data_IF_947412722664
#
_entry.id   IF_947412722664
#
_cell.length_a   1.000
_cell.length_b   1.000
_cell.length_c   1.000
_cell.angle_alpha   90.00
_cell.angle_beta   90.00
_cell.angle_gamma   90.00
#
_symmetry.space_group_name_H-M   'P 1'
#
loop_
_entity.id
_entity.type
_entity.pdbx_description
1 polymer ?
#
# COMPACT_ATOMS: atom_id res chain seq x y z
N UNK A 1 -14.41 12.78 1.36
CA UNK A 1 -13.83 11.26 1.12
C UNK A 1 -15.39 10.65 1.16
N UNK A 2 -15.51 9.80 -0.40
CA UNK A 2 -16.49 8.96 -0.58
C UNK A 2 -16.08 7.42 0.09
N UNK A 3 -17.09 6.65 0.69
CA UNK A 3 -16.90 5.50 1.48
C UNK A 3 -16.36 4.14 0.13
N UNK A 4 -17.15 4.56 -1.46
CA UNK A 4 -16.84 3.62 -2.25
C UNK A 4 -15.15 4.01 -2.67
N UNK A 5 -14.93 5.23 -3.22
CA UNK A 5 -13.47 5.39 -2.88
C UNK A 5 -12.33 4.52 -2.35
N UNK A 6 -12.50 4.49 -1.14
CA UNK A 6 -11.49 4.11 -0.12
C UNK A 6 -11.80 2.47 -0.50
N UNK A 7 -12.69 1.91 -0.55
CA UNK A 7 -12.81 0.22 -1.44
C UNK A 7 -12.25 0.11 -2.90
N UNK A 8 -11.73 0.93 -3.64
CA UNK A 8 -11.16 1.14 -4.76
C UNK A 8 -9.83 1.53 -4.96
N UNK A 9 -9.27 2.36 -3.61
CA UNK A 9 -8.03 3.04 -4.36
C UNK A 9 -6.69 1.69 -3.98
N UNK A 10 -6.86 0.80 -3.01
CA UNK A 10 -6.06 -0.20 -2.39
C UNK A 10 -6.01 -1.27 -3.45
N UNK A 11 -5.42 -1.61 -4.50
CA UNK A 11 -5.40 -2.60 -5.48
C UNK A 11 -4.38 -4.01 -5.24
N UNK A 12 -2.91 -4.06 -4.39
CA UNK A 12 -2.29 -4.94 -3.94
C UNK A 12 -1.09 -4.33 -3.09
N UNK A 13 -0.94 -5.31 -2.04
CA UNK A 13 0.22 -5.13 -1.74
C UNK A 13 1.31 -5.48 -2.47
N UNK A 14 2.84 -4.58 -2.43
CA UNK A 14 3.98 -5.02 -2.90
C UNK A 14 4.97 -5.78 -1.91
N UNK A 15 5.02 -6.46 -2.54
CA UNK A 15 6.49 -7.63 -1.80
C UNK A 15 7.62 -7.21 -2.96
N UNK A 16 8.85 -6.98 -1.82
CA UNK A 16 9.80 -7.16 -1.95
C UNK A 16 11.11 -7.30 -1.20
N UNK A 17 12.18 -7.23 -1.10
CA UNK A 17 13.67 -6.94 -0.05
C UNK A 17 13.43 -5.54 0.22
N UNK A 18 13.06 -4.64 -0.47
CA UNK A 18 13.21 -3.09 -0.03
C UNK A 18 11.72 -2.91 1.02
N UNK A 19 10.55 -3.53 0.72
CA UNK A 19 9.88 -3.16 1.47
C UNK A 19 9.49 -4.10 2.83
N UNK A 20 9.99 -5.39 2.40
CA UNK A 20 10.51 -6.03 3.73
C UNK A 20 11.08 -5.24 4.54
N UNK A 21 11.98 -4.50 4.14
CA UNK A 21 13.21 -4.04 5.25
C UNK A 21 12.51 -2.58 5.29
N UNK A 22 11.67 -1.60 5.20
CA UNK A 22 10.81 -0.76 5.34
C UNK A 22 9.68 -0.60 6.31
N UNK A 23 9.29 -2.11 6.44
CA UNK A 23 8.29 -2.99 7.08
C UNK A 23 8.91 -2.53 8.78
N UNK A 24 10.55 -3.71 8.52
CA UNK A 24 10.57 -3.71 9.56
C UNK A 24 11.71 -2.56 10.76
N UNK A 25 11.71 -1.74 9.55
CA UNK A 25 12.33 -0.77 10.52
C UNK A 25 11.88 0.77 10.52
N UNK A 26 10.93 0.47 9.92
CA UNK A 26 9.84 1.83 9.98
C UNK A 26 8.35 1.66 10.40
N UNK A 27 8.10 0.48 10.65
CA UNK A 27 6.21 0.02 10.59
C UNK A 27 5.54 0.47 9.58
N UNK A 28 6.28 0.74 8.06
CA UNK A 28 5.66 1.11 6.92
C UNK A 28 5.22 -0.34 6.35
N UNK A 29 3.90 0.25 5.37
CA UNK A 29 3.28 -0.44 4.36
C UNK A 29 2.86 -0.05 2.90
N UNK A 30 3.58 -0.95 2.05
CA UNK A 30 3.37 -0.50 0.71
C UNK A 30 2.95 -0.83 -0.71
N UNK A 31 1.58 -0.54 -0.99
CA UNK A 31 0.68 -0.84 -1.42
C UNK A 31 0.73 -0.12 -2.90
N UNK A 32 0.41 -1.04 -3.97
CA UNK A 32 0.11 -0.35 -5.48
C UNK A 32 -1.64 0.34 -5.09
N UNK A 33 -1.42 1.36 -5.84
CA UNK A 33 -2.74 2.37 -6.06
C UNK A 33 -3.18 2.49 -6.99
N UNK A 34 -4.32 3.10 -7.40
CA UNK A 34 -4.95 3.57 -8.76
C UNK A 34 -4.03 4.80 -8.92
N UNK A 35 -3.62 5.07 -10.11
CA UNK A 35 -3.52 6.55 -10.23
C UNK A 35 -4.04 7.53 -10.35
N UNK A 36 -4.75 8.52 -9.92
CA UNK A 36 -5.68 9.34 -9.85
C UNK A 36 -6.80 9.61 -10.60
#
# INVERSE_FOLDING_TARGET
>A
MKNERLYKVLLAPRVTEKTAYVGEQSNQYVFKVTPD
#
